data_IF_611392903158
#
_entry.id   IF_611392903158
#
_cell.length_a   1.000
_cell.length_b   1.000
_cell.length_c   1.000
_cell.angle_alpha   90.00
_cell.angle_beta   90.00
_cell.angle_gamma   90.00
#
_symmetry.space_group_name_H-M   'P 1'
#
loop_
_entity.id
_entity.type
_entity.pdbx_description
1 polymer ?
#
# COMPACT_ATOMS: atom_id res chain seq x y z
N UNK A 1 0.41 -12.79 -8.89
CA UNK A 1 1.00 -12.69 -8.14
C UNK A 1 1.91 -11.27 -7.73
N UNK A 2 1.82 -10.54 -8.93
CA UNK A 2 1.86 -9.03 -8.61
C UNK A 2 1.47 -8.09 -7.74
N UNK A 3 -0.35 -8.41 -8.14
CA UNK A 3 -1.58 -7.72 -6.78
C UNK A 3 -1.27 -8.12 -5.47
N UNK A 4 -0.94 -9.57 -5.15
CA UNK A 4 -0.85 -10.08 -4.31
C UNK A 4 0.51 -9.38 -3.23
N UNK A 5 1.48 -9.42 -3.99
CA UNK A 5 2.81 -8.83 -3.34
C UNK A 5 2.39 -7.19 -3.15
N UNK A 6 2.40 -6.55 -3.63
CA UNK A 6 1.69 -5.12 -3.76
C UNK A 6 0.68 -4.90 -2.80
N UNK A 7 -0.12 -5.64 -2.59
CA UNK A 7 -1.40 -5.32 -0.88
C UNK A 7 -0.38 -5.79 0.44
N UNK A 8 0.65 -7.13 -0.03
CA UNK A 8 1.69 -6.86 1.23
C UNK A 8 2.48 -6.40 2.24
N UNK A 9 3.05 -5.73 0.78
CA UNK A 9 3.89 -4.77 0.97
C UNK A 9 3.40 -3.19 1.54
N UNK A 10 1.89 -2.81 1.44
CA UNK A 10 1.03 -1.81 1.45
C UNK A 10 0.77 -2.30 2.92
N UNK A 11 0.47 -3.37 3.61
CA UNK A 11 -0.15 -3.73 4.29
C UNK A 11 1.29 -3.75 5.66
N UNK A 12 2.57 -3.83 5.33
CA UNK A 12 3.98 -3.91 5.75
C UNK A 12 4.52 -2.34 6.19
N UNK A 13 4.21 -1.99 5.27
CA UNK A 13 4.15 -0.42 5.32
C UNK A 13 3.39 0.36 6.26
N UNK A 14 2.01 -0.20 6.42
CA UNK A 14 0.88 0.68 7.13
C UNK A 14 1.27 0.30 8.29
N UNK A 15 1.61 -0.87 8.96
CA UNK A 15 1.87 -1.46 10.22
C UNK A 15 2.95 -1.26 10.68
N UNK A 16 4.31 -0.89 10.08
CA UNK A 16 5.55 -0.97 10.27
C UNK A 16 5.80 -0.35 11.39
N UNK A 17 5.09 0.38 12.36
CA UNK A 17 5.78 0.84 13.43
C UNK A 17 5.15 0.02 14.54
N UNK A 18 3.54 -0.79 14.24
CA UNK A 18 3.06 -1.51 15.52
C UNK A 18 4.14 -2.64 15.57
N UNK A 19 4.47 -3.01 13.51
CA UNK A 19 5.07 -4.19 13.87
C UNK A 19 6.86 -4.70 14.50
N UNK A 20 7.51 -3.39 14.36
CA UNK A 20 8.32 -3.21 14.85
C UNK A 20 8.21 -2.66 16.56
N UNK A 21 7.44 -2.56 17.19
CA UNK A 21 7.22 -2.57 18.36
C UNK A 21 6.80 -3.51 19.09
N UNK A 22 6.66 -4.83 17.91
CA UNK A 22 6.38 -5.98 18.36
C UNK A 22 7.67 -7.00 18.20
N UNK A 23 8.42 -6.40 17.66
CA UNK A 23 10.26 -6.76 17.46
C UNK A 23 9.79 -7.98 15.70
N UNK A 24 8.55 -7.45 15.26
CA UNK A 24 8.26 -7.95 13.73
C UNK A 24 8.81 -7.03 12.99
N UNK A 25 9.95 -7.41 12.08
CA UNK A 25 10.52 -6.71 10.76
C UNK A 25 9.94 -7.91 9.82
N UNK A 26 9.33 -7.24 8.86
CA UNK A 26 8.85 -8.17 7.27
C UNK A 26 9.88 -7.86 6.35
N UNK A 27 10.13 -6.59 6.43
CA UNK A 27 11.02 -5.69 5.32
C UNK A 27 12.67 -6.51 5.46
N UNK A 28 13.25 -6.56 4.37
CA UNK A 28 14.63 -7.54 4.67
C UNK A 28 15.94 -6.49 5.17
N UNK A 29 16.67 -7.28 5.98
CA UNK A 29 17.55 -6.11 6.65
C UNK A 29 18.32 -5.89 5.90
N UNK A 30 18.89 -5.97 5.02
CA UNK A 30 19.73 -6.42 3.59
C UNK A 30 19.47 -4.86 3.00
N UNK A 31 18.35 -4.24 2.98
CA UNK A 31 17.77 -2.69 2.64
C UNK A 31 18.12 -1.76 3.36
N UNK A 32 17.85 -2.23 4.85
CA UNK A 32 18.10 -0.88 5.77
C UNK A 32 19.78 -0.91 5.84
N UNK A 33 19.95 -1.59 5.97
CA UNK A 33 21.71 -1.74 5.60
C UNK A 33 22.01 -1.18 4.61
N UNK A 34 21.60 -1.38 3.47
CA UNK A 34 22.29 -0.21 1.77
C UNK A 34 22.16 0.93 1.90
N UNK A 35 20.78 1.67 3.21
CA UNK A 35 20.97 2.66 3.25
C UNK A 35 21.45 3.39 4.92
N UNK A 36 21.96 2.24 5.24
CA UNK A 36 22.82 2.46 6.55
C UNK A 36 21.92 2.89 7.47
N UNK A 37 20.67 2.47 7.56
CA UNK A 37 19.75 2.47 8.74
C UNK A 37 19.73 0.67 9.47
N UNK A 38 18.91 0.97 10.26
CA UNK A 38 18.60 0.08 11.45
C UNK A 38 16.90 -0.32 11.36
N UNK A 39 15.97 -1.32 11.55
CA UNK A 39 14.72 -1.06 12.00
C UNK A 39 14.62 -0.55 12.87
N UNK A 40 15.25 0.14 14.15
CA UNK A 40 15.04 0.41 15.22
C UNK A 40 15.50 2.00 15.13
N UNK A 41 16.39 2.45 14.08
CA UNK A 41 16.42 3.62 13.60
C UNK A 41 15.15 4.02 12.82
N UNK A 42 14.76 3.38 12.31
CA UNK A 42 13.51 3.96 11.48
C UNK A 42 12.70 4.08 12.04
N UNK A 43 12.20 3.07 13.21
CA UNK A 43 11.20 3.45 14.50
C UNK A 43 11.44 4.73 15.06
N UNK A 44 12.66 4.78 15.59
CA UNK A 44 12.83 6.13 16.48
C UNK A 44 12.97 7.38 15.39
N UNK A 45 12.89 7.40 14.22
CA UNK A 45 13.06 8.17 12.90
C UNK A 45 14.25 9.15 13.54
N UNK A 46 15.50 8.96 13.75
CA UNK A 46 16.60 8.93 14.17
C UNK A 46 17.49 9.82 13.27
N UNK A 47 17.39 9.59 11.84
CA UNK A 47 17.73 10.24 10.81
C UNK A 47 16.38 10.67 9.53
N UNK A 48 16.44 11.62 9.40
CA UNK A 48 14.46 11.60 9.12
C UNK A 48 14.67 11.51 7.58
N UNK A 49 15.76 12.60 6.90
CA UNK A 49 15.72 12.11 5.52
C UNK A 49 15.86 10.89 5.39
N UNK A 50 16.72 10.39 5.74
CA UNK A 50 16.95 8.63 5.49
C UNK A 50 16.07 8.01 5.84
N UNK A 51 15.23 8.25 6.58
CA UNK A 51 14.33 7.32 7.11
C UNK A 51 12.98 7.47 5.72
N UNK A 52 12.82 9.04 5.66
CA UNK A 52 12.17 9.21 4.53
C UNK A 52 12.18 9.01 3.45
N UNK A 53 13.05 8.39 2.92
CA UNK A 53 14.01 8.11 1.46
C UNK A 53 13.65 6.94 1.33
N UNK A 54 14.36 5.97 2.50
CA UNK A 54 13.82 4.31 2.33
C UNK A 54 12.44 4.46 2.71
N UNK A 55 11.54 5.03 3.30
CA UNK A 55 10.05 4.96 3.03
C UNK A 55 9.49 4.74 1.65
N UNK A 56 9.81 6.04 1.14
CA UNK A 56 9.45 6.11 -0.36
C UNK A 56 10.47 5.27 -1.14
N UNK A 57 11.01 4.51 -1.56
CA UNK A 57 11.68 3.67 -1.81
C UNK A 57 10.91 2.16 -1.87
N UNK A 58 10.43 1.90 -0.79
CA UNK A 58 9.43 1.05 -0.22
C UNK A 58 7.99 1.42 -0.87
N UNK A 59 7.53 2.04 -0.73
CA UNK A 59 6.57 2.96 -1.74
C UNK A 59 6.21 2.72 -3.17
N UNK A 60 7.57 3.29 -3.95
CA UNK A 60 7.66 2.96 -5.59
C UNK A 60 7.80 1.61 -5.47
N UNK A 61 8.80 0.65 -4.75
CA UNK A 61 8.49 -0.66 -5.04
C UNK A 61 7.18 -1.79 -4.97
N UNK A 62 6.35 -1.38 -3.56
CA UNK A 62 4.68 -1.77 -3.84
C UNK A 62 4.22 -1.08 -5.05
N UNK A 63 4.11 0.32 -5.69
CA UNK A 63 3.54 0.84 -6.79
C UNK A 63 3.43 -0.02 -7.94
N UNK A 64 5.02 0.24 -8.01
CA UNK A 64 5.74 -0.83 -9.33
C UNK A 64 4.92 -2.40 -9.72
N UNK A 65 4.91 -2.98 -8.03
CA UNK A 65 4.32 -4.17 -8.48
C UNK A 65 2.45 -4.27 -8.60
N UNK A 66 1.90 -2.99 -8.29
CA UNK A 66 0.46 -2.49 -8.43
C UNK A 66 0.45 -2.30 -10.32
N UNK A 67 1.40 -2.02 -10.64
CA UNK A 67 1.21 -1.36 -12.14
C UNK A 67 1.51 -2.94 -13.00
N UNK A 68 2.50 -3.49 -12.36
CA UNK A 68 3.32 -4.79 -13.39
C UNK A 68 1.52 -5.93 -13.09
N UNK A 69 1.18 -5.36 -12.29
CA UNK A 69 -0.27 -6.59 -12.14
C UNK A 69 -1.45 -5.69 -12.82
N UNK A 70 -1.61 -4.78 -13.33
CA UNK A 70 -2.89 -4.20 -14.08
C UNK A 70 -3.68 -5.48 -14.81
N UNK A 71 -2.61 -5.20 -15.98
CA UNK A 71 -2.93 -6.36 -17.02
C UNK A 71 -3.66 -7.84 -16.84
N UNK A 72 -3.31 -7.93 -15.61
CA UNK A 72 -4.05 -9.63 -15.12
C UNK A 72 -5.30 -9.00 -14.96
N UNK A 73 -6.16 -7.86 -14.51
CA UNK A 73 -7.36 -7.34 -14.55
C UNK A 73 -8.20 -7.95 -15.92
N UNK A 74 -7.24 -8.59 -16.77
CA UNK A 74 -8.43 -8.73 -18.19
C UNK A 74 -8.62 -10.41 -18.03
N UNK A 75 -7.79 -10.59 -16.97
CA UNK A 75 -8.00 -12.13 -17.06
C UNK A 75 -9.12 -13.01 -15.72
N UNK A 76 -9.79 -12.24 -15.32
CA UNK A 76 -10.31 -11.56 -13.61
C UNK A 76 -11.78 -11.94 -14.45
N UNK A 77 -12.62 -12.57 -13.65
CA UNK A 77 -14.16 -12.80 -13.59
C UNK A 77 -14.87 -11.04 -13.95
N UNK A 78 -15.62 -10.88 -14.84
CA UNK A 78 -16.16 -9.71 -14.52
C UNK A 78 -16.90 -9.26 -12.89
N UNK A 79 -17.31 -10.36 -12.70
CA UNK A 79 -18.56 -10.13 -11.16
C UNK A 79 -17.18 -10.19 -9.91
N UNK A 80 -15.99 -10.32 -9.96
CA UNK A 80 -14.60 -10.09 -9.11
C UNK A 80 -14.12 -8.81 -9.54
N UNK A 81 -14.31 -7.95 -10.46
CA UNK A 81 -13.13 -6.94 -11.11
C UNK A 81 -13.91 -5.48 -9.78
N UNK A 82 -14.80 -5.45 -9.90
CA UNK A 82 -14.88 -4.75 -9.18
C UNK A 82 -14.76 -4.33 -7.45
N UNK A 83 -14.84 -5.11 -6.69
CA UNK A 83 -14.24 -5.77 -5.31
C UNK A 83 -13.25 -5.64 -5.82
N UNK A 84 -11.94 -6.08 -6.81
CA UNK A 84 -10.88 -5.98 -6.67
C UNK A 84 -10.33 -4.75 -7.01
N UNK A 85 -10.86 -4.16 -7.73
CA UNK A 85 -10.76 -2.46 -7.66
C UNK A 85 -10.82 -2.15 -6.69
N UNK A 86 -11.80 -1.76 -5.66
CA UNK A 86 -11.90 -1.19 -4.60
C UNK A 86 -11.12 -1.33 -3.88
N UNK A 87 -10.32 -2.65 -3.60
CA UNK A 87 -9.13 -3.07 -2.48
C UNK A 87 -8.27 -2.32 -3.14
N UNK A 88 -7.97 -2.62 -4.07
CA UNK A 88 -6.81 -1.92 -5.56
C UNK A 88 -6.96 -0.22 -4.70
N UNK A 89 -7.72 0.50 -5.24
CA UNK A 89 -7.67 2.04 -4.93
C UNK A 89 -7.51 2.27 -3.16
N UNK A 90 -8.22 1.07 -2.30
CA UNK A 90 -8.05 1.68 -1.01
C UNK A 90 -6.82 1.55 -0.81
N UNK A 91 -5.83 0.68 -1.20
CA UNK A 91 -4.45 0.50 -1.16
C UNK A 91 -3.47 1.17 -1.38
N UNK A 92 -3.81 1.88 -2.52
CA UNK A 92 -3.29 2.59 -3.35
C UNK A 92 -3.15 3.76 -2.45
N UNK A 93 -4.59 3.99 -1.61
CA UNK A 93 -4.54 5.66 -1.35
C UNK A 93 -4.04 5.34 0.14
N UNK A 94 -3.64 4.87 0.71
CA UNK A 94 -3.56 4.05 2.22
C UNK A 94 -1.75 4.70 1.34
N UNK A 95 -1.10 3.97 0.41
CA UNK A 95 0.52 3.85 0.00
C UNK A 95 0.70 5.34 -0.59
N UNK A 96 0.11 6.10 -1.24
CA UNK A 96 -0.01 7.46 -1.31
C UNK A 96 0.15 8.58 -0.19
N UNK A 97 -0.56 8.09 0.80
CA UNK A 97 -0.31 8.72 2.08
C UNK A 97 1.00 8.69 2.52
N UNK A 98 1.25 7.35 2.98
CA UNK A 98 2.61 6.97 3.47
C UNK A 98 3.36 8.23 2.29
N UNK A 99 3.55 7.51 1.19
CA UNK A 99 4.84 8.51 0.73
C UNK A 99 4.36 9.81 0.58
N UNK A 100 3.68 10.58 0.69
CA UNK A 100 3.24 11.91 1.23
C UNK A 100 3.85 12.36 2.46
N UNK A 101 3.86 11.26 3.60
CA UNK A 101 4.47 11.50 4.76
C UNK A 101 4.72 10.39 5.06
N UNK A 102 6.15 9.86 4.85
CA UNK A 102 6.95 8.91 4.88
C UNK A 102 6.91 8.55 6.58
N UNK A 103 6.69 9.14 7.99
CA UNK A 103 7.28 8.95 9.22
C UNK A 103 5.67 8.21 9.53
N UNK A 104 4.45 8.51 8.56
CA UNK A 104 3.06 7.76 8.71
C UNK A 104 3.33 6.22 8.94
N UNK A 105 4.18 6.01 8.15
CA UNK A 105 4.35 3.95 8.72
C UNK A 105 5.13 3.60 10.06
N UNK A 106 5.86 4.42 10.70
CA UNK A 106 6.00 4.03 12.41
C UNK A 106 5.47 4.88 13.34
N UNK A 107 4.62 6.00 12.89
CA UNK A 107 3.86 7.06 13.64
C UNK A 107 2.64 6.65 13.88
N UNK A 108 1.96 5.79 12.83
CA UNK A 108 0.46 5.80 13.04
C UNK A 108 0.28 5.18 11.93
N UNK A 109 -1.14 4.38 11.98
CA UNK A 109 -1.46 3.85 10.98
C UNK A 109 -2.41 4.38 9.77
N UNK A 110 -1.74 4.59 9.07
CA UNK A 110 -2.08 4.99 7.59
C UNK A 110 -3.65 4.68 7.60
N UNK A 111 -4.98 5.56 7.11
CA UNK A 111 -6.17 5.28 6.96
C UNK A 111 -6.58 5.80 5.90
N UNK A 112 -7.18 5.52 5.15
CA UNK A 112 -8.56 6.62 4.28
C UNK A 112 -9.32 6.90 4.80
N UNK A 113 -10.05 8.23 4.75
CA UNK A 113 -11.31 8.68 4.98
C UNK A 113 -12.29 6.97 5.17
N UNK A 114 -13.74 7.56 5.83
CA UNK A 114 -14.65 7.25 6.15
C UNK A 114 -15.33 7.17 4.41
N UNK A 115 -15.54 8.87 4.35
CA UNK A 115 -16.10 9.34 3.01
C UNK A 115 -15.05 9.10 1.29
N UNK A 116 -14.38 8.51 1.20
CA UNK A 116 -13.37 8.11 0.37
C UNK A 116 -13.12 6.85 0.31
N UNK A 117 -13.61 6.05 0.75
CA UNK A 117 -13.77 4.55 0.98
C UNK A 117 -15.80 4.40 0.76
N UNK A 118 -16.04 4.76 1.17
CA UNK A 118 -17.95 5.42 0.55
C UNK A 118 -17.58 5.45 -0.84
N UNK A 119 -17.16 6.18 -1.41
CA UNK A 119 -16.87 6.76 -2.57
C UNK A 119 -16.35 5.33 -4.06
N UNK A 120 -15.24 5.07 -3.04
CA UNK A 120 -14.50 3.99 -3.92
C UNK A 120 -15.18 3.00 -3.98
N UNK A 121 -16.51 2.55 -3.06
CA UNK A 121 -17.28 1.18 -3.18
C UNK A 121 -18.60 1.78 -4.02
N UNK A 122 -19.04 3.02 -3.85
CA UNK A 122 -20.02 3.44 -4.55
C UNK A 122 -19.47 3.33 -5.93
N UNK A 123 -18.56 4.05 -6.67
CA UNK A 123 -18.13 3.63 -8.44
C UNK A 123 -17.50 2.31 -8.02
N UNK A 124 -17.54 1.34 -7.55
CA UNK A 124 -17.05 0.15 -7.95
C UNK A 124 -19.01 -0.40 -8.13
N UNK A 125 -19.63 -0.20 -7.69
CA UNK A 125 -21.09 -0.94 -7.45
C UNK A 125 -21.43 0.15 -9.25
N UNK A 126 -21.06 1.24 -9.03
CA UNK A 126 -21.55 1.66 -10.70
C UNK A 126 -20.85 1.11 -11.72
N UNK A 127 -19.56 0.43 -11.93
CA UNK A 127 -18.86 0.09 -12.80
C UNK A 127 -19.23 -1.51 -12.51
N UNK A 128 -20.11 -2.20 -12.01
CA UNK A 128 -20.55 -3.13 -11.87
C UNK A 128 -21.69 -3.52 -12.64
N UNK A 129 -22.53 -2.36 -12.29
CA UNK A 129 -24.52 -1.77 -12.71
C UNK A 129 -24.04 -1.69 -14.17
N UNK A 130 -23.01 -1.03 -15.04
CA UNK A 130 -22.63 -0.39 -16.18
C UNK A 130 -22.18 -1.78 -17.38
N UNK A 131 -21.88 -2.82 -16.02
CA UNK A 131 -21.12 -3.84 -17.01
C UNK A 131 -21.99 -5.12 -17.34
N UNK A 132 -23.07 -4.94 -16.13
CA UNK A 132 -24.63 -6.43 -16.23
C UNK A 132 -25.29 -5.91 -17.35
N UNK A 133 -25.39 -4.36 -17.61
CA UNK A 133 -26.26 -3.74 -18.88
C UNK A 133 -25.57 -3.01 -19.89
N UNK A 134 -24.82 -3.75 -20.26
CA UNK A 134 -23.87 -3.06 -21.83
C UNK A 134 -25.08 -2.54 -22.88
N UNK A 135 -25.28 -1.18 -22.95
CA UNK A 135 -26.06 -0.82 -24.14
C UNK A 135 -24.95 -0.17 -24.95
#
# INVERSE_FOLDING_TARGET
>A
MGRGIAFQLTNILRDLGEDLDSDRCYLPLAEFRAMELTPEMVRAWSEPDRCAEFIRAQCERARAHYDRSAPLDAMIDATCLPTLWAMTEIYKGVLAKIEADPQLAVRGRARLSTLRKVWIALRAKHALAKAENPK
#
